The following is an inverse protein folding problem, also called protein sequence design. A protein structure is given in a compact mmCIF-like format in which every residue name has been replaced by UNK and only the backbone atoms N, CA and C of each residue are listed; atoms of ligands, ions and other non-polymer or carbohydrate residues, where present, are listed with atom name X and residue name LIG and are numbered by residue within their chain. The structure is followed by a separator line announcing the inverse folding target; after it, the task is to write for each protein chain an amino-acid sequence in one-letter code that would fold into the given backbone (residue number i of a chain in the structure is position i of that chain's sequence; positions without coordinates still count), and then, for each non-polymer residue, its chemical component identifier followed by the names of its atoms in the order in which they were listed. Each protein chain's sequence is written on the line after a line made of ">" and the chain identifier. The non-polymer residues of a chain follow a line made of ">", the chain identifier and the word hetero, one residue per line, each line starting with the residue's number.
data_IF_200469886889
#
_entry.id   IF_200469886889
#
_cell.length_a   1.000
_cell.length_b   1.000
_cell.length_c   1.000
_cell.angle_alpha   90.00
_cell.angle_beta   90.00
_cell.angle_gamma   90.00
#
_symmetry.space_group_name_H-M   'P 1'
#
loop_
_entity.id
_entity.type
_entity.pdbx_description
1 polymer ?
#
# COMPACT_ATOMS: atom_id res chain seq x y z
N UNK A 1 -16.78 -30.38 34.63
CA UNK A 1 -15.56 -29.87 35.30
C UNK A 1 -14.46 -29.83 34.73
N UNK A 2 -14.03 -31.04 34.24
CA UNK A 2 -12.52 -31.54 33.68
C UNK A 2 -12.92 -31.32 31.86
N UNK A 3 -13.66 -31.75 31.24
CA UNK A 3 -14.08 -31.60 30.03
C UNK A 3 -13.94 -30.20 29.87
N UNK A 4 -14.40 -28.85 30.44
CA UNK A 4 -14.19 -27.94 30.28
C UNK A 4 -13.14 -27.30 30.19
N UNK A 5 -12.30 -28.07 31.09
CA UNK A 5 -10.81 -28.03 31.45
C UNK A 5 -9.96 -27.78 30.04
N UNK A 6 -10.24 -29.29 29.85
CA UNK A 6 -10.12 -29.84 27.87
C UNK A 6 -10.12 -29.01 26.85
N UNK A 7 -11.46 -28.18 26.67
CA UNK A 7 -11.87 -27.71 25.85
C UNK A 7 -11.37 -26.42 25.92
N UNK A 8 -11.24 -25.66 27.21
CA UNK A 8 -10.73 -24.33 26.76
C UNK A 8 -9.08 -24.59 26.70
N UNK A 9 -8.21 -25.50 27.30
CA UNK A 9 -6.96 -26.29 26.43
C UNK A 9 -6.67 -26.28 25.43
N UNK A 10 -7.49 -26.78 24.43
CA UNK A 10 -7.94 -27.05 23.00
C UNK A 10 -8.20 -25.96 22.23
N UNK A 11 -8.83 -24.71 23.07
CA UNK A 11 -9.04 -23.50 22.18
C UNK A 11 -8.24 -22.82 22.41
N UNK A 12 -7.36 -22.53 23.54
CA UNK A 12 -6.23 -22.02 23.70
C UNK A 12 -5.20 -22.15 22.35
N UNK A 13 -4.94 -23.26 22.87
CA UNK A 13 -3.80 -24.15 21.67
C UNK A 13 -4.32 -23.61 19.86
N UNK A 14 -5.55 -23.67 19.94
CA UNK A 14 -6.15 -23.28 18.47
C UNK A 14 -5.50 -22.47 17.69
N UNK A 15 -5.96 -20.83 18.93
CA UNK A 15 -5.42 -19.59 19.27
C UNK A 15 -4.15 -19.49 18.90
N UNK A 16 -3.50 -19.81 19.44
CA UNK A 16 -2.20 -19.45 19.22
C UNK A 16 -1.30 -20.02 17.94
N UNK A 17 -1.68 -21.27 17.37
CA UNK A 17 -1.54 -21.86 16.08
C UNK A 17 -2.01 -20.53 14.58
N UNK A 18 -3.04 -20.05 15.15
CA UNK A 18 -4.22 -19.32 14.52
C UNK A 18 -2.92 -17.89 14.45
N UNK A 19 -2.69 -17.26 15.32
CA UNK A 19 -1.95 -16.10 15.50
C UNK A 19 -0.09 -16.52 14.91
N UNK A 20 -0.21 -17.25 15.03
CA UNK A 20 1.47 -17.97 14.50
C UNK A 20 1.16 -18.02 13.24
N UNK A 21 0.30 -18.19 12.49
CA UNK A 21 0.40 -18.53 10.76
C UNK A 21 0.00 -17.17 10.50
N UNK A 22 -0.72 -16.25 11.31
CA UNK A 22 -1.03 -14.80 10.84
C UNK A 22 0.26 -14.05 11.06
N UNK A 23 0.99 -13.83 12.16
CA UNK A 23 2.37 -13.45 11.94
C UNK A 23 3.35 -14.23 11.04
N UNK A 24 3.16 -15.32 10.68
CA UNK A 24 4.07 -15.54 9.85
C UNK A 24 3.96 -15.12 8.54
N UNK A 25 2.73 -15.06 7.85
CA UNK A 25 1.79 -14.32 6.91
C UNK A 25 2.46 -13.08 6.66
N UNK A 26 2.31 -11.87 8.07
CA UNK A 26 2.63 -11.06 7.69
C UNK A 26 4.15 -10.68 7.73
N UNK A 27 5.15 -11.31 8.57
CA UNK A 27 6.29 -11.22 7.76
C UNK A 27 6.70 -12.09 6.40
N UNK A 28 6.00 -12.57 6.04
CA UNK A 28 6.50 -13.00 4.07
C UNK A 28 5.76 -11.98 3.09
N UNK A 29 4.78 -11.51 3.98
CA UNK A 29 4.42 -10.14 2.97
C UNK A 29 5.90 -9.00 3.00
N UNK A 30 5.86 -8.76 4.23
CA UNK A 30 6.80 -7.75 4.95
C UNK A 30 8.85 -8.08 4.07
N UNK A 31 8.83 -9.11 4.46
CA UNK A 31 9.90 -10.02 3.65
C UNK A 31 10.16 -9.07 1.87
N UNK A 32 8.69 -9.86 1.10
CA UNK A 32 8.81 -9.30 -0.32
C UNK A 32 8.49 -7.64 -0.23
N UNK A 33 8.11 -6.93 0.52
CA UNK A 33 7.96 -5.37 -0.14
C UNK A 33 9.62 -4.91 0.33
N UNK A 34 10.51 -5.58 1.53
CA UNK A 34 11.35 -4.97 1.97
C UNK A 34 12.74 -4.91 0.50
N UNK A 35 12.44 -5.64 -0.38
CA UNK A 35 13.04 -5.57 -1.87
C UNK A 35 12.97 -4.36 -2.34
N UNK A 36 11.81 -3.46 -2.49
CA UNK A 36 11.01 -2.30 -3.06
C UNK A 36 11.31 -1.21 -1.89
N UNK A 37 12.62 -1.01 -0.84
CA UNK A 37 12.28 0.23 -0.13
C UNK A 37 13.57 0.43 -0.73
N UNK A 38 13.94 1.99 -0.32
CA UNK A 38 15.42 2.72 -1.20
C UNK A 38 16.24 2.62 0.13
N UNK A 39 17.30 1.81 -0.23
CA UNK A 39 18.70 1.83 0.67
C UNK A 39 19.83 2.30 0.06
N UNK A 40 20.83 3.06 0.81
CA UNK A 40 21.98 4.06 0.06
C UNK A 40 22.22 3.60 -0.90
N UNK A 41 22.54 2.40 -1.55
CA UNK A 41 22.83 1.86 -2.98
C UNK A 41 22.04 2.19 -4.10
N UNK A 42 20.56 2.53 -3.72
CA UNK A 42 19.76 2.65 -4.64
C UNK A 42 18.54 3.61 -4.79
N UNK A 43 19.35 4.69 -4.06
CA UNK A 43 18.63 6.02 -3.50
C UNK A 43 19.48 6.79 -4.89
N UNK A 44 20.19 7.15 -5.65
CA UNK A 44 20.10 8.52 -6.59
C UNK A 44 19.55 7.40 -7.96
N UNK A 45 19.48 5.97 -8.04
CA UNK A 45 18.51 5.84 -9.10
C UNK A 45 16.66 5.86 -9.23
N UNK A 46 16.48 5.70 -7.48
CA UNK A 46 15.27 6.29 -7.13
C UNK A 46 14.79 7.81 -7.14
N UNK A 47 15.58 8.46 -7.16
CA UNK A 47 15.22 9.79 -7.17
C UNK A 47 14.92 10.03 -8.82
N UNK A 48 16.08 9.56 -9.64
CA UNK A 48 15.95 9.71 -10.65
C UNK A 48 14.58 8.84 -11.25
N UNK A 49 14.20 7.88 -11.35
CA UNK A 49 12.74 7.32 -11.35
C UNK A 49 11.84 8.31 -11.04
N UNK A 50 11.70 8.57 -9.71
CA UNK A 50 10.80 9.33 -9.04
C UNK A 50 10.38 10.87 -10.09
N UNK A 51 11.97 11.20 -10.20
CA UNK A 51 11.06 12.50 -11.47
C UNK A 51 10.56 12.05 -13.12
N UNK A 52 11.49 11.08 -13.50
CA UNK A 52 10.80 10.84 -14.53
C UNK A 52 9.58 10.04 -14.71
N UNK A 53 8.54 9.82 -13.54
CA UNK A 53 7.74 8.66 -13.13
C UNK A 53 7.06 9.49 -12.21
N UNK A 54 6.41 10.72 -12.50
CA UNK A 54 5.35 11.27 -11.24
C UNK A 54 4.34 10.66 -11.60
N UNK A 55 3.59 10.47 -10.41
CA UNK A 55 2.50 9.44 -10.02
C UNK A 55 1.46 10.35 -9.84
N UNK A 56 0.30 10.80 -9.80
CA UNK A 56 -1.05 11.27 -9.28
C UNK A 56 -2.21 10.29 -9.17
N UNK A 57 -2.18 10.62 -7.54
CA UNK A 57 -3.15 10.30 -6.67
C UNK A 57 -4.55 11.31 -6.47
N UNK A 58 -4.30 12.13 -7.68
CA UNK A 58 -5.52 13.30 -7.49
C UNK A 58 -7.11 11.97 -8.17
N UNK A 59 -7.95 12.14 -7.62
CA UNK A 59 -9.53 11.71 -7.69
C UNK A 59 -11.10 12.17 -7.31
N UNK A 60 -12.10 12.07 -7.78
CA UNK A 60 -13.01 12.65 -7.75
C UNK A 60 -13.97 11.66 -7.52
N UNK A 61 -14.81 11.83 -6.64
CA UNK A 61 -16.48 11.01 -5.96
C UNK A 61 -17.65 11.76 -6.47
N UNK A 62 -18.23 11.20 -7.49
CA UNK A 62 -19.55 11.93 -7.84
C UNK A 62 -20.57 11.53 -6.61
N UNK A 63 -21.55 12.22 -6.76
CA UNK A 63 -22.32 11.76 -5.33
C UNK A 63 -23.17 10.77 -5.50
N UNK A 64 -22.93 10.00 -6.51
CA UNK A 64 -23.52 8.41 -6.92
C UNK A 64 -22.29 7.92 -5.97
N UNK A 65 -21.15 7.76 -5.61
CA UNK A 65 -19.95 7.05 -5.29
C UNK A 65 -18.97 6.64 -6.20
N UNK A 66 -19.19 7.01 -7.41
CA UNK A 66 -18.00 6.66 -8.82
C UNK A 66 -17.09 7.66 -8.56
N UNK A 67 -15.97 6.86 -8.48
CA UNK A 67 -14.67 7.47 -9.02
C UNK A 67 -14.20 8.46 -9.84
N UNK A 68 -13.88 9.01 -10.66
CA UNK A 68 -13.47 9.97 -11.48
C UNK A 68 -11.95 9.98 -11.48
N UNK A 69 -10.96 9.32 -11.84
CA UNK A 69 -9.81 9.33 -12.01
C UNK A 69 -9.28 9.51 -13.64
N UNK A 70 -8.93 10.80 -13.85
CA UNK A 70 -8.34 11.04 -15.18
C UNK A 70 -7.24 10.32 -15.89
N UNK A 71 -6.62 9.67 -15.13
CA UNK A 71 -5.34 8.98 -15.54
C UNK A 71 -4.01 10.24 -15.35
N UNK A 72 -4.27 11.10 -15.67
CA UNK A 72 -3.21 12.26 -16.04
C UNK A 72 -2.67 13.03 -14.54
N UNK A 73 -1.23 13.10 -14.13
CA UNK A 73 -1.04 14.49 -13.24
C UNK A 73 -1.07 15.54 -13.36
N UNK A 74 -2.07 15.65 -12.84
CA UNK A 74 -2.61 17.59 -12.31
C UNK A 74 -1.21 18.33 -12.92
N UNK A 75 -0.12 18.33 -12.68
CA UNK A 75 0.68 19.73 -12.92
C UNK A 75 1.14 19.66 -14.44
N UNK A 76 0.43 18.83 -15.30
CA UNK A 76 0.60 19.24 -17.06
C UNK A 76 -0.58 20.21 -17.38
N UNK A 77 -1.51 20.00 -16.16
CA UNK A 77 -2.48 21.13 -16.54
C UNK A 77 -2.22 22.07 -15.98
N UNK A 78 -1.75 22.45 -15.49
CA UNK A 78 -1.41 24.16 -14.86
C UNK A 78 -0.33 24.58 -15.77
N UNK A 79 0.55 24.16 -16.36
CA UNK A 79 1.47 24.57 -17.39
C UNK A 79 0.52 25.20 -18.83
N UNK A 80 -0.57 24.42 -18.84
CA UNK A 80 -1.16 24.67 -20.16
C UNK A 80 -1.95 26.49 -20.36
N UNK A 81 -2.24 26.21 -18.60
CA UNK A 81 -3.11 27.82 -18.66
C UNK A 81 -2.13 28.91 -18.54
N UNK A 82 -1.33 28.59 -18.74
CA UNK A 82 -0.56 29.90 -18.32
C UNK A 82 0.42 30.94 -19.31
N UNK A 83 -0.04 30.04 -20.80
CA UNK A 83 0.36 30.45 -21.93
C UNK A 83 -0.43 31.62 -22.75
N UNK A 84 0.19 32.83 -22.58
CA UNK A 84 -0.81 33.82 -23.32
C UNK A 84 -1.43 33.65 -24.59
N UNK A 85 -2.36 33.08 -25.16
CA UNK A 85 -2.64 33.39 -26.69
C UNK A 85 -2.40 34.91 -27.19
N UNK A 86 -1.03 34.59 -27.77
CA UNK A 86 -0.82 36.01 -28.88
C UNK A 86 -1.22 35.96 -29.64
#
# INVERSE_FOLDING_TARGET
>A
MVEDLLQREVEAKAKLVELKEHIEQIVREEKAKSDTYITMEKLDAAIEFAIEHPVSYSYAIDPKGNQLWEGTPYYEVSLQESSPKS
#
